data_IF_584636466626
#
_entry.id   IF_584636466626
#
_cell.length_a   1.000
_cell.length_b   1.000
_cell.length_c   1.000
_cell.angle_alpha   90.00
_cell.angle_beta   90.00
_cell.angle_gamma   90.00
#
_symmetry.space_group_name_H-M   'P 1'
#
loop_
_entity.id
_entity.type
_entity.pdbx_description
1 polymer ?
#
# COMPACT_ATOMS: atom_id res chain seq x y z
N UNK A 1 -41.28 20.44 78.32
CA UNK A 1 -42.12 21.59 78.75
C UNK A 1 -43.33 21.05 79.22
N UNK A 2 -43.52 21.00 80.48
CA UNK A 2 -43.99 21.92 81.54
C UNK A 2 -45.68 21.39 82.14
N UNK A 3 -45.14 20.62 83.27
CA UNK A 3 -46.93 20.29 84.18
C UNK A 3 -46.51 21.83 85.26
N UNK A 4 -48.03 22.59 84.85
CA UNK A 4 -48.47 23.44 86.27
C UNK A 4 -49.96 23.73 85.57
N UNK A 5 -51.23 23.55 86.21
CA UNK A 5 -51.61 24.22 87.78
C UNK A 5 -53.04 24.25 87.89
N UNK A 6 -53.53 23.84 88.62
CA UNK A 6 -53.59 24.34 90.26
C UNK A 6 -55.16 24.10 90.94
N UNK A 7 -55.03 23.90 92.08
CA UNK A 7 -56.09 23.61 92.77
C UNK A 7 -56.55 24.97 93.19
N UNK A 8 -58.05 25.11 93.35
CA UNK A 8 -58.58 26.03 94.40
C UNK A 8 -60.08 25.20 95.25
N UNK A 9 -59.74 25.11 96.22
CA UNK A 9 -60.65 24.41 97.34
C UNK A 9 -60.89 25.68 98.34
N UNK A 10 -62.51 25.98 99.05
CA UNK A 10 -62.40 26.19 100.06
C UNK A 10 -64.03 27.17 99.98
N UNK A 11 -64.53 26.17 100.56
CA UNK A 11 -65.55 26.01 102.21
C UNK A 11 -65.59 28.11 102.77
N UNK A 12 -66.40 28.50 103.18
CA UNK A 12 -66.61 28.96 104.43
C UNK A 12 -68.72 29.02 104.52
N UNK A 13 -68.63 28.40 105.74
CA UNK A 13 -70.04 28.15 105.95
C UNK A 13 -69.51 29.16 107.61
N UNK A 14 -70.58 30.29 107.17
CA UNK A 14 -70.55 31.06 108.55
C UNK A 14 -72.16 31.12 108.93
N UNK A 15 -71.80 30.47 110.07
CA UNK A 15 -73.06 30.58 111.38
C UNK A 15 -73.05 31.79 112.18
N UNK A 16 -73.33 32.43 112.59
CA UNK A 16 -73.00 33.52 113.31
C UNK A 16 -74.45 33.89 114.18
N UNK A 17 -74.56 33.21 115.28
CA UNK A 17 -75.70 33.39 116.38
C UNK A 17 -75.23 34.52 117.37
N UNK A 18 -75.82 35.12 117.77
CA UNK A 18 -76.43 35.92 118.70
C UNK A 18 -77.58 36.10 119.51
N UNK A 19 -77.66 35.48 120.69
CA UNK A 19 -78.41 35.60 121.74
C UNK A 19 -79.24 36.72 121.95
N UNK A 20 -80.99 36.57 122.63
CA UNK A 20 -81.75 37.41 123.12
C UNK A 20 -81.71 38.66 124.14
N UNK A 21 -82.59 39.81 124.41
CA UNK A 21 -83.59 39.99 125.44
C UNK A 21 -84.66 40.26 124.97
N UNK A 22 -85.23 39.30 125.99
CA UNK A 22 -86.70 39.24 126.26
C UNK A 22 -87.93 40.84 125.85
N UNK A 23 -89.20 39.95 125.26
CA UNK A 23 -90.17 40.69 125.56
C UNK A 23 -91.06 39.65 124.44
N UNK A 24 -91.70 38.64 125.05
CA UNK A 24 -92.99 38.29 125.11
C UNK A 24 -94.01 38.82 123.85
N UNK A 25 -94.55 37.36 123.71
CA UNK A 25 -96.37 37.38 123.20
C UNK A 25 -96.12 37.42 121.63
N UNK A 26 -96.33 36.22 120.88
CA UNK A 26 -97.48 35.87 119.65
C UNK A 26 -96.68 34.85 119.23
N UNK A 27 -96.78 33.50 119.70
CA UNK A 27 -96.44 32.80 118.81
C UNK A 27 -97.60 32.04 117.61
N UNK A 28 -97.69 32.54 116.62
CA UNK A 28 -98.31 32.00 115.29
C UNK A 28 -98.60 32.48 113.97
N UNK A 29 -97.04 33.31 114.22
CA UNK A 29 -96.81 33.98 112.72
C UNK A 29 -95.65 33.24 112.13
N UNK A 30 -94.50 32.53 112.67
CA UNK A 30 -93.35 32.21 112.93
C UNK A 30 -93.18 31.48 111.66
N UNK A 31 -94.17 30.45 111.18
CA UNK A 31 -94.55 29.60 110.44
C UNK A 31 -94.99 29.85 108.59
N UNK A 32 -95.55 30.95 109.31
CA UNK A 32 -95.64 31.64 107.62
C UNK A 32 -94.59 31.94 107.04
N UNK A 33 -93.64 32.79 107.92
CA UNK A 33 -92.01 33.29 107.49
C UNK A 33 -91.12 32.04 107.12
N UNK A 34 -91.39 30.88 107.59
CA UNK A 34 -90.51 30.16 107.08
C UNK A 34 -91.07 29.43 105.99
N UNK A 35 -91.93 29.13 105.67
CA UNK A 35 -92.90 28.85 104.65
C UNK A 35 -92.63 29.42 103.33
N UNK A 36 -92.68 30.89 103.44
CA UNK A 36 -92.85 31.75 102.37
C UNK A 36 -91.10 31.58 102.01
N UNK A 37 -89.86 31.60 103.38
CA UNK A 37 -88.51 31.58 102.84
C UNK A 37 -88.22 30.35 102.52
N UNK A 38 -88.80 29.39 102.73
CA UNK A 38 -88.69 27.35 102.19
C UNK A 38 -89.56 28.06 100.80
N UNK A 39 -90.26 28.47 100.60
CA UNK A 39 -90.66 28.61 99.23
C UNK A 39 -89.89 29.56 98.24
N UNK A 40 -89.19 30.25 98.82
CA UNK A 40 -88.21 31.41 97.85
C UNK A 40 -87.34 31.00 97.66
N UNK A 41 -86.68 29.98 98.77
CA UNK A 41 -85.16 29.48 98.23
C UNK A 41 -85.96 28.27 97.63
N UNK A 42 -86.95 27.68 97.51
CA UNK A 42 -86.99 26.69 96.10
C UNK A 42 -87.01 27.54 95.22
N UNK A 43 -88.15 28.34 94.73
CA UNK A 43 -87.88 29.73 93.81
C UNK A 43 -86.60 29.32 93.19
N UNK A 44 -85.58 30.31 94.05
CA UNK A 44 -84.66 30.94 93.89
C UNK A 44 -83.36 29.24 92.89
N UNK A 45 -83.96 28.42 94.00
CA UNK A 45 -82.71 27.13 93.14
C UNK A 45 -83.70 26.71 91.83
N UNK A 46 -84.89 26.70 91.76
CA UNK A 46 -85.63 26.19 90.09
C UNK A 46 -84.98 27.30 89.67
N UNK A 47 -85.07 28.56 89.80
CA UNK A 47 -84.40 29.64 88.88
C UNK A 47 -83.33 29.45 88.37
N UNK A 48 -81.96 29.59 89.35
CA UNK A 48 -80.82 29.08 88.99
C UNK A 48 -80.52 27.75 88.27
N UNK A 49 -81.70 26.72 88.74
CA UNK A 49 -81.52 25.32 87.84
C UNK A 49 -81.88 25.64 86.20
N UNK A 50 -82.77 26.38 86.20
CA UNK A 50 -83.53 26.38 85.36
C UNK A 50 -82.61 27.66 84.16
N UNK A 51 -81.83 28.39 84.77
CA UNK A 51 -80.51 29.51 84.02
C UNK A 51 -79.69 28.64 83.73
N UNK A 52 -79.26 27.51 84.58
CA UNK A 52 -77.73 26.70 84.27
C UNK A 52 -78.33 25.78 83.10
N UNK A 53 -79.49 25.09 83.31
CA UNK A 53 -80.22 24.43 82.08
C UNK A 53 -79.96 25.58 80.71
N UNK A 54 -80.10 26.30 80.91
CA UNK A 54 -80.18 27.47 79.87
C UNK A 54 -78.94 27.68 79.28
N UNK A 55 -78.58 27.49 80.46
CA UNK A 55 -76.68 28.14 79.91
C UNK A 55 -76.32 27.14 79.33
N UNK A 56 -76.30 26.04 79.78
CA UNK A 56 -75.77 24.50 79.00
C UNK A 56 -76.38 23.82 77.87
N UNK A 57 -77.90 24.59 77.70
CA UNK A 57 -78.32 24.69 76.44
C UNK A 57 -78.13 25.04 75.45
N UNK A 58 -77.30 26.05 75.78
CA UNK A 58 -76.59 27.21 74.87
C UNK A 58 -75.39 26.64 74.48
N UNK A 59 -74.55 26.50 75.90
CA UNK A 59 -73.14 26.14 75.53
C UNK A 59 -73.60 24.55 74.65
N UNK A 60 -73.98 23.91 74.72
CA UNK A 60 -74.22 22.47 74.43
C UNK A 60 -74.89 22.67 72.43
N UNK A 61 -75.65 23.96 72.64
CA UNK A 61 -75.97 24.24 71.09
C UNK A 61 -74.86 24.96 70.17
N UNK A 62 -73.80 25.93 70.99
CA UNK A 62 -72.71 26.19 70.33
C UNK A 62 -71.86 25.19 70.19
N UNK A 63 -71.58 24.49 70.86
CA UNK A 63 -70.96 23.11 70.70
C UNK A 63 -70.78 22.13 69.54
N UNK A 64 -72.49 22.14 69.23
CA UNK A 64 -72.61 21.30 68.30
C UNK A 64 -72.81 21.97 66.76
N UNK A 65 -73.09 23.50 66.88
CA UNK A 65 -72.60 24.21 66.00
C UNK A 65 -71.37 24.68 65.68
N UNK A 66 -70.35 24.78 66.22
CA UNK A 66 -68.79 24.44 65.97
C UNK A 66 -68.22 22.75 65.17
N UNK A 67 -68.73 21.80 65.98
CA UNK A 67 -68.68 20.31 65.58
C UNK A 67 -69.33 20.21 63.82
N UNK A 68 -70.31 20.84 63.60
CA UNK A 68 -70.93 20.77 62.46
C UNK A 68 -70.51 21.40 61.47
N UNK A 69 -69.50 22.86 61.96
CA UNK A 69 -68.49 23.09 60.39
C UNK A 69 -67.21 22.56 61.00
N UNK A 70 -66.55 22.28 61.48
CA UNK A 70 -65.59 21.30 62.00
C UNK A 70 -65.45 19.69 61.18
N UNK A 71 -66.89 19.24 61.31
CA UNK A 71 -66.89 17.92 60.62
C UNK A 71 -66.70 18.04 58.74
N UNK A 72 -67.38 19.09 58.23
CA UNK A 72 -66.72 18.92 56.98
C UNK A 72 -65.29 19.20 56.27
N UNK A 73 -64.87 20.71 57.47
CA UNK A 73 -63.49 20.73 56.98
C UNK A 73 -62.27 19.52 57.50
N UNK A 74 -62.49 18.64 58.40
CA UNK A 74 -61.66 17.46 58.71
C UNK A 74 -62.41 16.47 57.18
N UNK A 75 -63.45 16.77 56.70
CA UNK A 75 -63.55 15.40 55.77
C UNK A 75 -62.81 15.87 54.05
N UNK A 76 -62.84 17.60 53.99
CA UNK A 76 -62.07 17.63 53.02
C UNK A 76 -60.75 17.80 53.20
N UNK A 77 -60.35 18.16 54.61
CA UNK A 77 -58.57 17.89 54.58
C UNK A 77 -57.77 16.38 54.36
N UNK A 78 -59.48 15.40 54.66
CA UNK A 78 -58.98 13.82 54.42
C UNK A 78 -58.67 13.88 52.86
N UNK A 79 -59.88 14.01 52.25
CA UNK A 79 -59.88 14.00 50.90
C UNK A 79 -58.49 15.37 50.20
N UNK A 80 -58.12 15.99 50.73
CA UNK A 80 -57.07 16.52 50.10
C UNK A 80 -55.36 15.62 50.42
N UNK A 81 -56.05 15.41 51.44
CA UNK A 81 -54.74 14.60 51.66
C UNK A 81 -54.25 13.24 51.25
N UNK A 82 -55.62 12.89 51.14
CA UNK A 82 -55.53 11.64 49.88
C UNK A 82 -55.58 11.50 48.18
N UNK A 83 -55.60 13.27 48.12
CA UNK A 83 -55.30 13.79 46.65
C UNK A 83 -53.80 13.89 46.47
N UNK A 84 -53.04 14.38 47.67
CA UNK A 84 -51.89 14.42 47.65
C UNK A 84 -51.06 13.55 47.79
N UNK A 85 -51.50 12.11 48.71
CA UNK A 85 -50.73 11.12 48.76
C UNK A 85 -50.57 10.39 47.17
N UNK A 86 -51.48 10.52 46.49
CA UNK A 86 -51.57 9.83 44.78
C UNK A 86 -50.21 10.88 44.78
N UNK A 87 -50.42 12.28 44.77
CA UNK A 87 -49.44 12.76 43.77
C UNK A 87 -48.18 12.57 43.97
N UNK A 88 -48.17 12.05 45.01
CA UNK A 88 -46.64 11.80 45.84
C UNK A 88 -46.29 10.39 45.17
N UNK A 89 -47.32 9.40 45.26
CA UNK A 89 -46.72 8.54 44.31
C UNK A 89 -46.67 8.46 43.04
N UNK A 90 -47.09 8.86 42.54
CA UNK A 90 -46.98 9.50 41.25
C UNK A 90 -45.71 10.31 40.66
N UNK A 91 -45.39 11.19 41.53
CA UNK A 91 -43.79 11.95 41.80
C UNK A 91 -42.75 10.78 41.73
N UNK A 92 -42.97 9.89 42.95
CA UNK A 92 -42.04 9.19 43.33
C UNK A 92 -41.68 7.74 42.34
N UNK A 93 -42.67 7.62 41.51
CA UNK A 93 -42.42 6.74 40.37
C UNK A 93 -42.02 7.35 39.43
N UNK A 94 -42.05 8.56 38.56
CA UNK A 94 -41.14 9.24 37.91
C UNK A 94 -39.98 9.80 38.61
N UNK A 95 -39.76 10.04 39.72
CA UNK A 95 -38.40 10.34 39.69
C UNK A 95 -37.52 8.64 39.56
N UNK A 96 -38.17 7.74 40.28
CA UNK A 96 -37.66 5.93 39.73
C UNK A 96 -37.46 5.98 38.09
N UNK A 97 -38.29 6.59 37.24
CA UNK A 97 -38.08 6.05 35.74
C UNK A 97 -36.89 6.62 35.16
N UNK A 98 -36.90 8.39 35.65
CA UNK A 98 -36.02 9.25 35.49
C UNK A 98 -34.57 8.67 35.65
N UNK A 99 -34.73 8.66 36.91
CA UNK A 99 -33.16 7.61 37.52
C UNK A 99 -33.17 6.63 36.66
N UNK A 100 -33.44 5.74 36.21
CA UNK A 100 -33.24 4.44 35.08
C UNK A 100 -32.95 5.23 34.10
N UNK A 101 -33.69 6.04 33.46
CA UNK A 101 -33.37 6.76 32.51
C UNK A 101 -31.56 7.37 31.87
N UNK A 102 -31.33 8.08 33.17
CA UNK A 102 -30.10 9.07 33.65
C UNK A 102 -29.03 7.83 33.67
N UNK A 103 -29.25 7.04 34.16
CA UNK A 103 -28.31 5.89 34.30
C UNK A 103 -28.58 4.86 32.95
N UNK A 104 -29.17 5.11 32.09
CA UNK A 104 -28.75 4.12 31.02
C UNK A 104 -28.39 5.46 30.28
N UNK A 105 -28.60 6.51 30.36
CA UNK A 105 -27.60 7.52 29.39
C UNK A 105 -26.44 7.84 29.49
N UNK A 106 -25.99 7.62 30.64
CA UNK A 106 -24.45 7.57 31.25
C UNK A 106 -24.07 6.34 30.94
N UNK A 107 -24.32 5.26 30.78
CA UNK A 107 -23.68 4.36 30.21
C UNK A 107 -23.85 4.35 29.07
N UNK A 108 -24.68 4.69 28.30
CA UNK A 108 -24.22 4.90 26.62
C UNK A 108 -23.41 5.79 26.03
N UNK A 109 -23.11 6.84 27.06
CA UNK A 109 -22.27 8.39 27.19
C UNK A 109 -21.14 7.45 27.24
N UNK A 110 -20.62 6.61 28.65
CA UNK A 110 -19.22 5.86 28.35
C UNK A 110 -19.30 5.18 27.42
N UNK A 111 -19.87 3.95 26.98
CA UNK A 111 -20.04 3.39 25.72
C UNK A 111 -19.15 4.26 24.61
N UNK A 112 -19.85 5.13 24.08
CA UNK A 112 -19.82 6.29 22.85
C UNK A 112 -18.02 7.15 23.50
N UNK A 113 -17.81 6.79 24.24
CA UNK A 113 -16.40 8.09 24.89
C UNK A 113 -15.20 6.52 24.58
N UNK A 114 -15.50 5.68 25.26
CA UNK A 114 -14.59 4.74 24.61
C UNK A 114 -14.65 4.06 23.32
N UNK A 115 -15.81 4.09 22.41
CA UNK A 115 -15.53 3.73 21.05
C UNK A 115 -14.79 4.98 20.29
N UNK A 116 -15.05 5.98 20.80
CA UNK A 116 -13.76 7.76 20.34
C UNK A 116 -12.75 7.51 20.48
N UNK A 117 -12.31 6.95 21.69
CA UNK A 117 -10.85 6.97 21.93
C UNK A 117 -10.74 5.78 21.43
N UNK A 118 -10.73 4.71 20.81
CA UNK A 118 -10.61 3.40 19.62
C UNK A 118 -10.46 3.89 18.84
N UNK A 119 -11.43 4.50 18.60
CA UNK A 119 -11.49 5.34 16.66
C UNK A 119 -10.20 6.00 16.93
N UNK A 120 -9.79 6.95 17.68
CA UNK A 120 -8.71 8.06 16.93
C UNK A 120 -7.59 6.92 17.50
N UNK A 121 -7.19 5.92 18.18
CA UNK A 121 -6.18 5.00 18.13
C UNK A 121 -6.05 4.37 17.30
N UNK A 122 -6.86 3.99 15.92
CA UNK A 122 -6.91 2.97 14.82
C UNK A 122 -6.62 4.62 13.73
N UNK A 123 -7.19 5.86 13.91
CA UNK A 123 -6.65 7.02 12.81
C UNK A 123 -4.93 7.43 13.25
N UNK A 124 -4.90 7.45 14.39
CA UNK A 124 -3.34 7.31 14.80
C UNK A 124 -2.72 6.48 13.86
N UNK A 125 -2.56 5.15 14.30
CA UNK A 125 -1.83 4.10 13.83
C UNK A 125 -1.84 4.07 12.33
N UNK A 126 -3.39 4.35 11.87
CA UNK A 126 -3.42 4.24 10.26
C UNK A 126 -2.15 5.28 9.76
N UNK A 127 -2.41 6.56 10.21
CA UNK A 127 -1.53 8.03 9.79
C UNK A 127 -0.22 7.30 9.72
N UNK A 128 0.30 7.04 11.10
CA UNK A 128 1.74 6.27 11.17
C UNK A 128 2.44 5.16 9.92
N UNK A 129 1.58 4.01 9.67
CA UNK A 129 1.32 3.61 8.58
C UNK A 129 1.70 3.78 7.20
N UNK A 130 0.70 5.45 7.04
CA UNK A 130 0.57 5.91 5.72
C UNK A 130 2.10 6.19 5.14
N UNK A 131 2.20 6.90 6.66
CA UNK A 131 3.37 8.13 6.46
C UNK A 131 5.03 6.73 6.21
N UNK A 132 4.79 6.02 6.97
CA UNK A 132 5.77 4.44 6.68
C UNK A 132 5.81 4.37 5.46
N UNK A 133 4.66 4.12 5.12
CA UNK A 133 4.43 3.40 3.32
C UNK A 133 4.86 4.21 2.10
N UNK A 134 4.49 5.74 2.52
CA UNK A 134 5.28 7.10 1.59
C UNK A 134 6.60 7.14 1.56
N UNK A 135 7.46 6.75 2.97
CA UNK A 135 8.55 6.65 3.11
C UNK A 135 9.04 5.65 2.88
N UNK A 136 9.02 4.36 2.67
CA UNK A 136 9.32 3.31 1.88
C UNK A 136 8.92 3.49 -0.23
N UNK A 137 8.02 3.68 -0.50
CA UNK A 137 7.22 4.48 -1.69
C UNK A 137 8.69 5.15 -2.41
N UNK A 138 9.38 6.09 -1.50
CA UNK A 138 9.82 6.99 -2.08
C UNK A 138 11.39 6.25 -1.79
N UNK A 139 11.87 5.81 -1.28
CA UNK A 139 13.19 4.38 -0.95
C UNK A 139 13.07 3.86 -2.27
N UNK A 140 12.25 2.83 -2.88
CA UNK A 140 11.93 2.46 -4.23
C UNK A 140 11.93 2.78 -5.33
N UNK A 141 11.46 4.14 -5.34
CA UNK A 141 11.56 5.09 -6.45
C UNK A 141 12.95 5.38 -6.78
N UNK A 142 13.90 5.69 -5.85
CA UNK A 142 15.10 5.93 -6.16
C UNK A 142 15.98 4.41 -6.28
N UNK A 143 15.81 3.49 -5.88
CA UNK A 143 16.51 2.33 -6.28
C UNK A 143 15.89 1.96 -7.01
N UNK A 144 15.07 2.03 -8.12
CA UNK A 144 14.42 1.63 -9.03
C UNK A 144 15.05 3.09 -10.54
N UNK A 145 15.46 4.08 -10.07
CA UNK A 145 15.77 4.91 -10.76
C UNK A 145 17.34 4.69 -10.93
N UNK A 146 18.01 3.74 -10.37
CA UNK A 146 19.49 3.67 -10.48
C UNK A 146 19.62 2.09 -10.58
N UNK A 147 18.46 1.29 -10.63
CA UNK A 147 18.89 0.50 -11.20
C UNK A 147 18.72 0.36 -13.36
N UNK A 148 17.68 1.40 -13.37
CA UNK A 148 17.51 1.70 -14.76
C UNK A 148 18.92 2.54 -15.26
N UNK A 149 19.34 3.44 -14.21
CA UNK A 149 20.49 3.46 -14.90
C UNK A 149 21.81 2.64 -15.18
N UNK A 150 21.64 1.20 -14.23
CA UNK A 150 22.70 0.60 -14.47
C UNK A 150 22.50 -0.24 -15.90
N UNK A 151 20.59 -0.80 -15.96
CA UNK A 151 20.70 -1.55 -17.25
C UNK A 151 21.05 -0.38 -18.72
N UNK A 152 20.82 0.88 -18.88
CA UNK A 152 21.09 1.63 -20.00
C UNK A 152 22.52 1.45 -19.61
N UNK A 153 23.59 1.34 -18.51
CA UNK A 153 25.03 1.23 -18.76
C UNK A 153 25.22 0.07 -19.38
N UNK A 154 25.10 -1.39 -18.85
CA UNK A 154 25.49 -2.55 -19.38
C UNK A 154 24.86 -2.61 -20.93
N UNK A 155 23.36 -2.16 -21.31
CA UNK A 155 23.12 -2.46 -22.77
C UNK A 155 24.11 -1.51 -23.96
N UNK A 156 24.74 -0.14 -23.56
CA UNK A 156 25.59 0.66 -23.76
C UNK A 156 26.71 -0.62 -23.90
N UNK A 157 27.37 -1.30 -22.91
CA UNK A 157 28.58 -2.17 -23.24
C UNK A 157 28.02 -3.52 -23.76
N UNK A 158 27.08 -4.40 -24.07
CA UNK A 158 26.42 -5.34 -24.83
C UNK A 158 26.54 -4.55 -26.79
N UNK A 159 26.34 -3.22 -26.67
CA UNK A 159 26.29 -2.85 -27.85
C UNK A 159 27.56 -2.31 -28.60
N UNK A 160 28.79 -2.39 -27.71
CA UNK A 160 30.39 -2.21 -28.02
C UNK A 160 30.62 -3.21 -28.55
N UNK A 161 30.34 -4.05 -26.92
CA UNK A 161 31.03 -5.88 -26.97
C UNK A 161 30.65 -6.25 -28.48
N UNK A 162 29.40 -6.33 -28.75
CA UNK A 162 29.03 -6.60 -30.06
C UNK A 162 29.37 -6.12 -31.39
N UNK A 163 29.44 -5.32 -30.92
CA UNK A 163 30.02 -4.43 -32.90
C UNK A 163 31.54 -4.94 -32.61
N UNK A 164 32.46 -4.87 -31.69
CA UNK A 164 33.67 -5.46 -31.10
C UNK A 164 33.90 -7.00 -31.63
N UNK A 165 32.84 -7.81 -31.61
CA UNK A 165 33.11 -9.00 -32.13
C UNK A 165 32.91 -9.24 -33.81
N UNK A 166 31.89 -8.42 -33.81
CA UNK A 166 32.17 -8.36 -35.49
C UNK A 166 32.85 -7.71 -36.48
N UNK A 167 33.89 -7.56 -35.65
CA UNK A 167 34.94 -6.59 -36.54
C UNK A 167 36.05 -7.56 -36.09
N UNK A 168 36.08 -8.40 -35.45
CA UNK A 168 37.18 -9.56 -35.15
C UNK A 168 36.68 -11.11 -36.29
N UNK A 169 35.42 -10.75 -36.19
CA UNK A 169 34.50 -12.27 -37.25
C UNK A 169 34.75 -11.47 -38.60
N UNK A 170 35.23 -10.50 -39.18
CA UNK A 170 35.74 -9.82 -40.20
C UNK A 170 36.98 -10.19 -40.75
N UNK A 171 37.79 -10.23 -39.94
CA UNK A 171 39.14 -9.88 -39.86
C UNK A 171 39.90 -11.46 -39.53
N UNK A 172 39.06 -12.31 -39.09
CA UNK A 172 39.06 -13.95 -38.83
C UNK A 172 38.81 -14.00 -40.82
N UNK A 173 37.79 -13.84 -40.99
CA UNK A 173 37.04 -14.41 -42.41
C UNK A 173 38.27 -13.87 -43.46
N UNK A 174 38.83 -12.46 -43.51
CA UNK A 174 39.79 -11.87 -44.37
C UNK A 174 41.03 -12.99 -44.11
N UNK A 175 41.59 -13.23 -43.02
CA UNK A 175 42.73 -13.78 -42.42
C UNK A 175 42.48 -15.43 -43.59
N UNK A 176 41.38 -16.10 -43.09
CA UNK A 176 41.15 -17.55 -43.74
C UNK A 176 40.97 -16.95 -45.37
N UNK A 177 40.25 -16.21 -46.17
CA UNK A 177 40.65 -15.80 -47.16
C UNK A 177 41.86 -15.84 -47.84
N UNK A 178 42.75 -15.09 -47.04
CA UNK A 178 44.24 -15.01 -47.56
C UNK A 178 44.79 -16.71 -47.48
N UNK A 179 44.68 -17.61 -45.98
CA UNK A 179 44.98 -18.52 -45.74
C UNK A 179 45.16 -19.61 -47.40
N UNK A 180 44.04 -19.24 -47.44
CA UNK A 180 43.27 -20.06 -48.68
C UNK A 180 43.72 -19.92 -50.01
N UNK A 181 44.52 -18.87 -50.15
CA UNK A 181 44.81 -18.74 -51.57
C UNK A 181 46.36 -18.61 -51.38
N UNK A 182 46.75 -18.52 -50.25
CA UNK A 182 48.66 -18.89 -50.00
C UNK A 182 48.90 -20.10 -49.72
N UNK A 183 48.05 -21.20 -49.50
CA UNK A 183 48.12 -23.04 -49.42
C UNK A 183 48.07 -22.83 -51.04
N UNK A 184 47.15 -22.83 -52.40
CA UNK A 184 46.96 -22.44 -52.73
C UNK A 184 48.05 -22.00 -53.91
N UNK A 185 48.52 -20.98 -53.64
CA UNK A 185 50.04 -20.58 -54.57
C UNK A 185 50.81 -21.85 -53.89
N UNK A 186 52.00 -22.20 -52.88
CA UNK A 186 52.54 -23.06 -52.39
C UNK A 186 51.75 -24.36 -52.96
N UNK A 187 51.04 -24.85 -53.08
CA UNK A 187 50.86 -25.83 -54.01
C UNK A 187 51.07 -25.85 -55.35
N UNK A 188 50.53 -24.75 -55.80
CA UNK A 188 51.37 -24.68 -57.25
C UNK A 188 52.64 -24.61 -57.76
N UNK A 189 53.25 -23.58 -56.32
CA UNK A 189 54.64 -23.37 -56.73
C UNK A 189 55.23 -25.15 -56.31
N UNK A 190 55.06 -25.72 -55.72
CA UNK A 190 55.15 -27.54 -55.21
C UNK A 190 55.10 -28.20 -56.71
N UNK A 191 53.95 -28.01 -56.87
CA UNK A 191 53.72 -28.64 -58.50
C UNK A 191 54.84 -28.74 -59.78
N UNK A 192 55.10 -26.97 -59.88
CA UNK A 192 55.94 -26.61 -60.34
C UNK A 192 57.68 -26.70 -60.47
N UNK A 193 58.19 -27.17 -59.06
CA UNK A 193 59.18 -27.81 -58.52
C UNK A 193 59.08 -29.13 -58.90
N UNK A 194 58.49 -29.94 -58.87
CA UNK A 194 58.41 -31.08 -58.92
C UNK A 194 57.96 -31.50 -61.00
N UNK A 195 57.83 -30.75 -61.76
CA UNK A 195 57.55 -30.90 -63.36
C UNK A 195 59.72 -30.30 -63.73
N UNK A 196 59.57 -29.19 -63.12
CA UNK A 196 61.48 -29.18 -63.14
C UNK A 196 62.49 -29.92 -63.23
N UNK A 197 62.40 -30.76 -62.12
CA UNK A 197 62.95 -31.63 -61.54
C UNK A 197 62.59 -33.01 -62.35
N UNK A 198 61.65 -33.20 -62.59
CA UNK A 198 61.39 -34.15 -63.70
C UNK A 198 61.68 -33.99 -65.18
N UNK A 199 61.64 -32.84 -65.86
CA UNK A 199 62.11 -32.33 -66.95
C UNK A 199 64.10 -31.92 -66.71
N UNK A 200 64.77 -31.79 -65.57
CA UNK A 200 66.19 -31.94 -65.59
C UNK A 200 66.39 -33.99 -65.26
N UNK A 201 65.64 -34.54 -64.90
CA UNK A 201 66.27 -35.49 -64.92
C UNK A 201 66.29 -36.45 -66.66
N UNK A 202 64.62 -36.08 -67.33
CA UNK A 202 64.80 -36.45 -69.02
C UNK A 202 66.32 -36.02 -69.34
N UNK A 203 66.45 -34.57 -69.38
CA UNK A 203 67.95 -33.85 -69.89
C UNK A 203 68.98 -34.65 -69.70
N UNK A 204 69.33 -34.79 -68.55
CA UNK A 204 70.42 -35.54 -68.12
C UNK A 204 70.12 -37.43 -68.41
N UNK A 205 69.34 -37.88 -68.64
CA UNK A 205 69.25 -39.14 -69.31
C UNK A 205 69.07 -38.86 -70.97
N UNK A 206 68.94 -38.02 -71.15
CA UNK A 206 69.13 -37.60 -72.99
C UNK A 206 70.87 -36.95 -73.09
N UNK A 207 71.40 -36.49 -71.88
CA UNK A 207 72.74 -36.43 -72.71
C UNK A 207 73.53 -37.84 -72.45
N UNK A 208 73.16 -38.62 -71.53
CA UNK A 208 73.62 -40.18 -71.09
C UNK A 208 73.75 -40.58 -72.38
N UNK A 209 72.85 -40.79 -73.07
CA UNK A 209 72.50 -41.24 -74.32
C UNK A 209 73.35 -40.74 -75.31
N UNK A 210 73.23 -39.66 -75.68
CA UNK A 210 73.94 -39.01 -76.51
C UNK A 210 75.97 -39.03 -75.81
N UNK A 211 76.24 -39.14 -75.03
CA UNK A 211 77.43 -39.69 -74.76
C UNK A 211 78.03 -41.23 -75.11
N UNK A 212 76.69 -41.92 -74.86
CA UNK A 212 77.41 -43.38 -74.94
C UNK A 212 76.84 -43.30 -76.90
N UNK A 213 76.89 -42.73 -77.65
CA UNK A 213 76.07 -42.52 -78.70
C UNK A 213 77.06 -42.13 -79.41
N UNK A 214 78.21 -41.34 -78.73
CA UNK A 214 79.22 -40.43 -79.18
C UNK A 214 80.86 -41.53 -79.07
N UNK A 215 80.67 -42.59 -77.62
CA UNK A 215 81.95 -43.53 -77.52
C UNK A 215 81.45 -44.08 -78.33
N UNK A 216 80.25 -44.99 -79.06
CA UNK A 216 80.43 -45.67 -79.56
C UNK A 216 80.46 -44.99 -81.51
N UNK A 217 80.07 -44.06 -81.70
CA UNK A 217 80.76 -43.35 -82.72
C UNK A 217 82.19 -43.38 -83.23
N UNK A 218 82.82 -42.77 -81.95
CA UNK A 218 84.27 -42.81 -81.74
C UNK A 218 84.97 -43.89 -81.68
N UNK A 219 84.52 -45.45 -81.67
CA UNK A 219 85.02 -46.46 -81.62
C UNK A 219 84.97 -47.11 -83.09
N UNK A 220 83.69 -46.54 -83.48
CA UNK A 220 83.49 -47.02 -84.75
C UNK A 220 84.70 -46.58 -86.31
N UNK A 221 85.45 -45.83 -85.82
CA UNK A 221 87.13 -45.82 -86.38
C UNK A 221 86.68 -45.35 -87.97
N UNK A 222 85.81 -44.95 -88.05
CA UNK A 222 85.77 -44.68 -89.63
C UNK A 222 85.79 -43.00 -90.16
N UNK A 223 85.59 -42.25 -89.17
CA UNK A 223 85.66 -40.54 -89.51
C UNK A 223 86.75 -39.62 -89.53
N UNK A 224 86.77 -38.89 -90.83
CA UNK A 224 87.72 -38.15 -90.74
C UNK A 224 87.87 -37.11 -89.66
N UNK A 225 89.40 -36.68 -89.22
CA UNK A 225 89.14 -35.70 -88.56
C UNK A 225 88.83 -34.61 -88.37
N UNK A 226 88.24 -33.78 -89.59
CA UNK A 226 87.42 -33.05 -89.84
C UNK A 226 86.00 -32.91 -89.35
N UNK A 227 85.36 -34.48 -89.41
CA UNK A 227 83.87 -35.06 -88.68
C UNK A 227 84.27 -35.32 -86.88
N UNK A 228 85.20 -35.56 -86.80
CA UNK A 228 85.73 -35.79 -85.41
C UNK A 228 85.94 -34.41 -84.64
N UNK A 229 86.35 -33.28 -85.42
CA UNK A 229 86.29 -31.96 -84.67
C UNK A 229 85.17 -31.09 -84.68
N UNK A 230 84.60 -31.41 -85.70
CA UNK A 230 82.72 -31.42 -85.47
C UNK A 230 82.19 -31.85 -84.50
N UNK A 231 82.22 -32.96 -84.65
CA UNK A 231 81.46 -33.88 -83.50
C UNK A 231 82.16 -33.59 -81.91
N UNK A 232 83.08 -33.31 -81.71
CA UNK A 232 83.72 -32.59 -80.36
C UNK A 232 83.27 -31.15 -80.15
N UNK A 233 83.20 -30.24 -81.00
CA UNK A 233 82.77 -28.90 -80.96
C UNK A 233 80.87 -28.83 -80.82
N UNK A 234 80.09 -30.17 -81.52
CA UNK A 234 79.02 -29.94 -80.81
C UNK A 234 78.45 -30.85 -79.43
N UNK A 235 79.51 -31.63 -79.16
CA UNK A 235 79.86 -31.95 -77.49
C UNK A 235 80.04 -30.61 -76.81
N UNK A 236 81.04 -30.06 -77.07
CA UNK A 236 81.32 -28.73 -76.09
C UNK A 236 79.92 -27.63 -76.21
N UNK A 237 79.72 -27.82 -77.06
CA UNK A 237 78.59 -26.81 -77.17
C UNK A 237 76.85 -27.51 -76.18
N UNK A 238 76.95 -29.00 -76.88
CA UNK A 238 76.06 -28.94 -75.82
C UNK A 238 76.18 -29.29 -74.40
N UNK A 239 77.30 -29.51 -74.14
CA UNK A 239 77.71 -29.86 -72.57
C UNK A 239 77.80 -28.28 -71.96
N UNK A 240 78.04 -27.32 -72.83
CA UNK A 240 77.87 -25.66 -72.26
C UNK A 240 76.62 -25.27 -71.83
N UNK A 241 75.63 -25.95 -73.38
CA UNK A 241 73.68 -25.81 -73.19
C UNK A 241 74.05 -26.61 -72.30
N UNK A 242 73.97 -27.37 -71.75
CA UNK A 242 73.69 -28.50 -70.24
C UNK A 242 73.92 -27.13 -69.31
N UNK A 243 75.57 -27.18 -68.94
CA UNK A 243 75.88 -26.35 -67.91
C UNK A 243 74.93 -24.79 -68.24
N UNK A 244 74.74 -24.12 -68.50
CA UNK A 244 73.70 -22.69 -68.45
C UNK A 244 72.30 -23.49 -68.09
N UNK A 245 72.26 -24.36 -68.68
CA UNK A 245 70.33 -25.14 -68.10
C UNK A 245 70.56 -25.24 -66.72
N UNK A 246 71.39 -26.08 -66.19
CA UNK A 246 71.92 -26.39 -64.97
C UNK A 246 71.93 -25.37 -63.73
N UNK A 247 73.08 -24.03 -64.78
CA UNK A 247 72.97 -22.92 -63.56
C UNK A 247 71.63 -22.41 -63.45
N UNK A 248 70.69 -22.15 -64.29
CA UNK A 248 69.57 -21.43 -64.47
C UNK A 248 68.71 -22.47 -63.80
N UNK A 249 68.57 -23.41 -64.05
CA UNK A 249 67.49 -24.25 -63.19
C UNK A 249 68.02 -24.51 -61.32
N UNK A 250 69.21 -24.66 -61.28
CA UNK A 250 70.19 -24.14 -59.59
C UNK A 250 69.69 -22.98 -59.34
N UNK A 251 69.32 -21.83 -60.18
CA UNK A 251 69.26 -20.99 -59.69
C UNK A 251 67.51 -20.42 -59.32
N UNK A 252 66.30 -20.85 -60.41
CA UNK A 252 65.16 -20.92 -60.23
C UNK A 252 65.00 -22.04 -58.98
N UNK A 253 65.42 -22.91 -58.83
CA UNK A 253 65.23 -23.81 -57.80
C UNK A 253 65.53 -23.41 -56.46
N UNK A 254 66.39 -22.45 -56.14
CA UNK A 254 66.59 -21.73 -54.95
C UNK A 254 65.66 -20.54 -54.54
N UNK A 255 65.51 -20.26 -55.72
CA UNK A 255 64.44 -18.75 -55.90
C UNK A 255 63.13 -19.56 -55.23
N UNK A 256 62.48 -20.60 -55.77
CA UNK A 256 61.44 -21.48 -55.62
C UNK A 256 61.67 -21.76 -53.96
N UNK A 257 62.67 -22.34 -53.45
CA UNK A 257 62.88 -22.40 -52.27
C UNK A 257 63.13 -21.46 -50.91
N UNK A 258 63.11 -20.76 -51.41
CA UNK A 258 63.36 -19.36 -51.09
C UNK A 258 61.71 -18.86 -50.69
N UNK A 259 60.82 -18.83 -51.60
CA UNK A 259 59.60 -18.24 -52.24
C UNK A 259 58.99 -19.08 -51.12
N UNK A 260 59.05 -20.60 -51.13
CA UNK A 260 58.20 -21.79 -50.01
C UNK A 260 58.68 -21.78 -48.37
N UNK A 261 60.04 -21.18 -48.09
CA UNK A 261 59.98 -20.45 -46.80
C UNK A 261 59.39 -19.76 -46.04
N UNK A 262 58.95 -18.55 -47.40
CA UNK A 262 58.26 -17.30 -46.83
C UNK A 262 57.20 -17.43 -46.96
N UNK A 263 56.67 -18.23 -47.92
CA UNK A 263 54.94 -18.69 -47.73
C UNK A 263 54.70 -19.87 -46.33
N UNK A 264 55.58 -20.70 -45.94
CA UNK A 264 55.75 -21.35 -44.83
C UNK A 264 55.37 -20.95 -43.52
N UNK A 265 56.49 -19.51 -43.53
CA UNK A 265 56.67 -18.79 -42.22
C UNK A 265 55.30 -18.06 -42.12
N UNK A 266 54.56 -17.36 -43.38
CA UNK A 266 53.84 -16.68 -43.45
C UNK A 266 52.33 -17.03 -42.96
N UNK A 267 52.30 -18.33 -43.62
CA UNK A 267 51.14 -19.54 -42.89
C UNK A 267 50.88 -19.83 -41.62
N UNK A 268 52.39 -19.97 -41.03
CA UNK A 268 52.48 -20.55 -39.78
C UNK A 268 52.36 -18.77 -39.04
N UNK A 269 52.38 -17.94 -38.73
CA UNK A 269 51.93 -16.85 -38.41
C UNK A 269 50.98 -16.45 -38.62
N UNK A 270 50.47 -16.57 -39.53
CA UNK A 270 48.73 -16.31 -39.78
C UNK A 270 47.83 -17.26 -39.44
N UNK A 271 48.08 -18.45 -39.10
CA UNK A 271 47.60 -20.03 -37.88
C UNK A 271 47.72 -19.34 -36.99
N UNK A 272 48.67 -18.70 -35.90
CA UNK A 272 48.83 -18.28 -35.01
C UNK A 272 47.92 -17.06 -34.49
N UNK A 273 47.83 -15.98 -35.58
CA UNK A 273 46.58 -15.31 -35.23
C UNK A 273 45.04 -15.24 -35.78
N UNK A 274 45.11 -16.59 -36.64
CA UNK A 274 43.77 -17.12 -36.65
C UNK A 274 43.31 -17.96 -34.64
N UNK A 275 43.77 -18.39 -34.67
CA UNK A 275 43.87 -19.36 -33.40
C UNK A 275 43.73 -18.26 -32.27
N UNK A 276 44.41 -17.39 -32.36
CA UNK A 276 44.64 -16.30 -31.40
C UNK A 276 42.95 -14.92 -31.64
N UNK A 277 42.40 -15.19 -32.56
CA UNK A 277 41.41 -14.39 -33.42
C UNK A 277 40.20 -15.11 -32.65
N UNK A 278 40.27 -16.63 -32.59
CA UNK A 278 39.15 -17.62 -32.44
C UNK A 278 39.28 -17.38 -30.82
N UNK A 279 40.26 -17.72 -29.84
CA UNK A 279 40.36 -17.93 -28.48
C UNK A 279 39.37 -16.12 -28.21
N UNK A 280 39.72 -15.30 -28.64
CA UNK A 280 39.30 -14.36 -28.58
C UNK A 280 37.82 -13.54 -28.75
N UNK A 281 37.12 -14.20 -30.01
CA UNK A 281 35.92 -14.34 -30.12
C UNK A 281 35.22 -15.54 -29.30
N UNK A 282 35.89 -16.43 -29.03
CA UNK A 282 35.16 -17.30 -27.75
C UNK A 282 35.00 -16.67 -26.42
N UNK A 283 36.09 -15.40 -26.28
CA UNK A 283 35.81 -15.28 -24.61
C UNK A 283 34.74 -14.04 -24.80
N UNK A 284 35.29 -13.39 -25.89
CA UNK A 284 34.04 -12.21 -26.25
C UNK A 284 32.46 -12.86 -26.12
N UNK A 285 32.28 -13.96 -26.86
CA UNK A 285 31.20 -14.13 -27.09
C UNK A 285 30.49 -15.33 -25.49
N UNK A 286 31.69 -15.19 -24.64
CA UNK A 286 31.32 -15.98 -23.05
C UNK A 286 30.82 -14.19 -22.33
N UNK A 287 31.60 -13.40 -22.57
CA UNK A 287 30.71 -11.98 -21.85
C UNK A 287 29.69 -11.50 -22.42
N UNK A 288 29.67 -11.50 -23.85
CA UNK A 288 28.48 -11.29 -24.37
C UNK A 288 27.03 -12.08 -23.76
N UNK A 289 27.38 -13.48 -23.39
CA UNK A 289 26.14 -14.35 -22.99
C UNK A 289 26.56 -13.71 -21.07
N UNK A 290 26.91 -13.42 -20.73
CA UNK A 290 27.12 -12.61 -19.17
C UNK A 290 26.62 -11.89 -19.49
N UNK A 291 26.55 -10.68 -19.63
CA UNK A 291 25.96 -9.49 -19.94
C UNK A 291 24.51 -9.74 -19.99
N UNK A 292 23.96 -10.57 -21.63
CA UNK A 292 22.87 -11.11 -21.58
C UNK A 292 22.48 -10.87 -20.37
N UNK A 293 22.37 -12.22 -19.38
CA UNK A 293 22.31 -12.71 -18.33
C UNK A 293 22.04 -11.90 -17.11
N UNK A 294 22.84 -11.04 -16.89
CA UNK A 294 23.08 -9.97 -15.93
C UNK A 294 21.89 -8.96 -16.53
N UNK A 295 21.55 -8.95 -17.39
CA UNK A 295 20.59 -7.52 -17.69
C UNK A 295 19.13 -8.43 -17.88
N UNK A 296 19.09 -9.64 -18.08
CA UNK A 296 17.68 -10.25 -17.75
C UNK A 296 17.43 -10.44 -16.11
N UNK A 297 18.53 -10.49 -15.81
CA UNK A 297 18.49 -10.46 -14.06
C UNK A 297 17.71 -9.17 -13.36
N UNK A 298 18.65 -7.91 -14.58
CA UNK A 298 18.20 -6.67 -13.60
C UNK A 298 17.03 -6.11 -13.85
N UNK A 299 16.50 -6.58 -15.39
CA UNK A 299 14.97 -6.50 -15.89
C UNK A 299 13.68 -7.23 -14.65
N UNK A 300 14.06 -8.29 -14.60
CA UNK A 300 13.53 -8.85 -13.29
C UNK A 300 13.28 -8.87 -12.26
N UNK A 301 14.52 -7.88 -11.15
CA UNK A 301 14.39 -7.11 -9.85
C UNK A 301 13.67 -5.99 -10.55
N UNK A 302 13.79 -5.26 -11.40
CA UNK A 302 12.90 -3.64 -11.44
C UNK A 302 11.63 -3.97 -11.72
N UNK A 303 11.39 -5.38 -12.29
CA UNK A 303 9.50 -5.57 -12.73
C UNK A 303 8.73 -6.13 -11.33
N UNK A 304 9.71 -6.83 -10.50
CA UNK A 304 9.57 -6.92 -8.66
C UNK A 304 9.51 -5.58 -8.67
N UNK A 305 10.01 -5.27 -8.67
CA UNK A 305 10.13 -3.25 -8.05
C UNK A 305 9.10 -2.95 -8.52
N UNK A 306 8.51 -2.81 -9.58
CA UNK A 306 6.99 -2.18 -9.87
C UNK A 306 6.22 -2.70 -9.24
N UNK A 307 6.10 -4.28 -9.79
CA UNK A 307 4.67 -4.80 -8.64
C UNK A 307 4.57 -4.28 -7.64
N UNK A 308 5.97 -4.43 -6.68
CA UNK A 308 5.87 -3.72 -5.39
C UNK A 308 5.45 -2.99 -4.85
N UNK A 309 5.46 -1.86 -5.47
CA UNK A 309 5.31 -0.37 -5.74
C UNK A 309 3.38 -0.65 -5.88
N UNK A 310 3.47 -1.21 -7.24
CA UNK A 310 1.74 -0.99 -6.88
C UNK A 310 0.77 -1.56 -6.03
N UNK A 311 1.59 -2.77 -5.38
CA UNK A 311 0.50 -3.70 -4.08
C UNK A 311 0.53 -1.96 -3.25
N UNK A 312 2.06 -1.51 -2.85
CA UNK A 312 1.63 -0.43 -1.89
C UNK A 312 0.75 0.56 -2.16
N UNK A 313 1.01 0.73 -3.67
CA UNK A 313 -0.17 2.26 -4.19
C UNK A 313 -1.43 1.45 -3.77
N UNK A 314 -1.71 0.27 -4.37
CA UNK A 314 -3.28 -0.42 -4.15
C UNK A 314 -3.84 -0.40 -2.89
N UNK A 315 -2.83 -0.85 -1.74
CA UNK A 315 -2.81 -0.92 -0.17
C UNK A 315 -3.44 0.26 0.13
N UNK A 316 -2.75 1.10 -0.10
CA UNK A 316 -2.93 2.74 0.19
C UNK A 316 -3.93 3.25 -0.36
N UNK A 317 -4.55 2.72 -1.34
CA UNK A 317 -5.97 3.44 -2.16
C UNK A 317 -6.91 2.84 -1.27
N UNK A 318 -6.81 1.44 -0.99
CA UNK A 318 -7.87 0.63 -0.02
C UNK A 318 -8.09 1.28 1.37
N UNK A 319 -6.71 1.74 1.84
CA UNK A 319 -7.16 1.99 3.12
C UNK A 319 -7.76 3.72 3.10
N UNK A 320 -7.46 4.37 2.09
CA UNK A 320 -8.25 5.27 2.31
C UNK A 320 -9.79 5.22 1.49
N UNK A 321 -9.57 4.31 0.70
CA UNK A 321 -11.25 3.45 0.78
C UNK A 321 -12.08 3.36 1.98
N UNK A 322 -11.56 2.08 2.42
CA UNK A 322 -12.53 2.19 3.54
C UNK A 322 -12.68 3.02 4.72
N UNK A 323 -11.55 3.89 4.69
CA UNK A 323 -11.39 4.80 5.70
C UNK A 323 -12.83 5.93 5.25
N UNK A 324 -12.69 6.51 3.87
CA UNK A 324 -13.94 7.30 3.78
C UNK A 324 -15.22 6.77 3.88
N UNK A 325 -15.43 5.20 3.72
CA UNK A 325 -16.72 4.23 3.67
C UNK A 325 -17.08 4.67 5.01
N UNK A 326 -15.88 4.36 5.99
CA UNK A 326 -16.24 4.45 7.52
C UNK A 326 -16.87 5.69 7.99
N UNK A 327 -16.45 7.43 6.95
CA UNK A 327 -16.75 8.01 7.53
C UNK A 327 -18.44 8.26 6.74
N UNK A 328 -19.02 7.48 6.34
CA UNK A 328 -20.10 7.68 4.83
C UNK A 328 -21.30 7.09 5.94
N UNK A 329 -20.66 5.79 6.33
CA UNK A 329 -21.51 4.72 7.25
C UNK A 329 -22.02 5.36 8.53
N UNK A 330 -21.44 6.65 9.13
CA UNK A 330 -22.56 7.37 9.46
C UNK A 330 -23.67 7.65 8.95
N UNK A 331 -24.78 6.54 8.87
CA UNK A 331 -26.41 7.05 8.73
C UNK A 331 -26.70 8.00 10.42
N UNK A 332 -26.88 8.97 9.79
CA UNK A 332 -27.54 9.76 10.59
C UNK A 332 -28.71 9.79 10.01
N UNK A 333 -29.84 8.77 10.98
CA UNK A 333 -30.82 8.98 10.87
C UNK A 333 -31.68 10.26 11.14
N UNK A 334 -32.06 10.79 10.96
CA UNK A 334 -32.53 12.16 11.18
C UNK A 334 -33.87 12.04 11.60
N UNK A 335 -33.98 11.79 12.93
CA UNK A 335 -35.41 11.64 14.12
C UNK A 335 -36.51 12.69 13.27
N UNK A 336 -37.81 11.76 12.43
CA UNK A 336 -38.61 11.68 11.73
C UNK A 336 -39.80 12.56 13.05
N UNK A 337 -39.69 14.06 13.08
CA UNK A 337 -40.37 14.70 14.33
C UNK A 337 -40.67 16.30 14.42
N UNK A 338 -41.36 16.37 13.34
CA UNK A 338 -41.78 17.55 13.33
C UNK A 338 -42.59 17.78 11.95
N UNK A 339 -43.76 17.62 11.97
CA UNK A 339 -44.82 18.08 10.31
C UNK A 339 -44.89 19.61 10.89
N UNK A 340 -44.38 20.84 10.22
CA UNK A 340 -45.61 22.20 9.60
C UNK A 340 -45.83 22.47 8.23
N UNK A 341 -46.48 22.97 7.84
CA UNK A 341 -46.87 23.34 6.51
C UNK A 341 -46.81 24.31 5.95
N UNK A 342 -46.55 24.55 4.54
CA UNK A 342 -46.72 25.57 3.58
C UNK A 342 -46.13 27.42 3.71
N UNK A 343 -45.85 27.53 2.78
CA UNK A 343 -45.67 28.28 1.50
C UNK A 343 -44.93 28.95 0.76
N UNK A 344 -45.31 29.05 -0.58
CA UNK A 344 -44.27 30.25 -1.11
C UNK A 344 -43.59 29.37 -2.32
N UNK A 345 -43.40 28.56 -3.46
CA UNK A 345 -43.76 29.87 -4.86
C UNK A 345 -42.72 30.27 -5.43
N UNK A 346 -42.34 29.69 -6.11
CA UNK A 346 -41.42 30.22 -7.58
C UNK A 346 -40.43 31.31 -7.78
N UNK A 347 -39.94 31.57 -8.77
CA UNK A 347 -40.13 30.83 -10.15
C UNK A 347 -38.54 30.37 -10.88
N UNK A 348 -39.04 29.65 -11.65
CA UNK A 348 -37.81 29.48 -12.95
C UNK A 348 -36.46 30.12 -13.50
N UNK A 349 -35.60 29.68 -13.45
CA UNK A 349 -35.00 30.32 -14.27
C UNK A 349 -34.30 29.18 -15.20
N UNK A 350 -34.26 29.36 -16.55
CA UNK A 350 -33.95 28.52 -17.78
C UNK A 350 -32.58 28.44 -18.25
N UNK A 351 -32.08 27.49 -18.67
CA UNK A 351 -30.59 26.45 -19.23
C UNK A 351 -30.40 28.24 -20.26
N UNK A 352 -28.74 28.62 -20.96
CA UNK A 352 -28.84 28.03 -21.83
C UNK A 352 -27.51 26.84 -22.24
N UNK A 353 -27.54 26.47 -23.40
CA UNK A 353 -27.09 25.76 -24.08
C UNK A 353 -25.83 26.29 -24.97
N UNK A 354 -24.85 25.65 -25.18
CA UNK A 354 -24.31 25.68 -26.38
C UNK A 354 -23.09 26.63 -26.06
N UNK A 355 -21.75 25.56 -25.89
CA UNK A 355 -20.03 26.04 -26.92
C UNK A 355 -19.66 24.66 -26.62
N UNK A 356 -19.30 23.51 -27.16
CA UNK A 356 -18.53 23.26 -28.51
C UNK A 356 -16.76 23.19 -28.22
N UNK A 357 -16.22 22.41 -28.77
CA UNK A 357 -15.13 22.12 -28.87
C UNK A 357 -13.88 21.78 -27.84
N UNK A 358 -13.22 21.05 -27.20
CA UNK A 358 -11.98 20.57 -28.72
C UNK A 358 -12.01 19.02 -28.54
N UNK A 359 -11.97 18.08 -29.20
CA UNK A 359 -11.34 17.13 -29.66
C UNK A 359 -10.28 17.36 -30.18
N UNK A 360 -9.34 15.91 -29.41
CA UNK A 360 -7.89 15.64 -29.66
C UNK A 360 -7.82 14.40 -30.03
N UNK A 361 -7.65 13.21 -31.49
CA UNK A 361 -7.24 12.45 -31.36
C UNK A 361 -5.57 11.65 -32.18
N UNK A 362 -5.46 10.88 -32.10
CA UNK A 362 -4.15 10.09 -33.15
C UNK A 362 -2.56 10.58 -32.65
N UNK A 363 -2.30 9.98 -31.41
CA UNK A 363 -0.76 9.35 -31.31
C UNK A 363 -1.02 8.02 -32.62
N UNK A 364 -0.46 8.23 -34.12
CA UNK A 364 -0.17 7.11 -34.86
C UNK A 364 1.09 6.91 -34.69
N UNK A 365 0.83 5.62 -34.34
CA UNK A 365 2.09 4.18 -34.77
C UNK A 365 2.32 4.36 -36.21
N UNK A 366 3.25 4.87 -36.09
CA UNK A 366 4.40 5.02 -37.57
C UNK A 366 4.45 3.12 -37.82
N UNK A 367 4.14 2.85 -38.89
CA UNK A 367 4.87 1.21 -38.96
C UNK A 367 5.54 1.53 -40.06
N UNK A 368 6.93 1.49 -39.79
CA UNK A 368 7.75 1.10 -40.86
C UNK A 368 8.10 0.11 -41.91
N UNK A 369 7.95 0.00 -42.86
CA UNK A 369 7.70 -1.18 -43.93
C UNK A 369 9.12 -1.86 -43.93
N UNK A 370 9.15 -2.91 -43.34
CA UNK A 370 10.27 -3.97 -43.75
C UNK A 370 10.72 -4.31 -45.65
N UNK A 371 11.50 -4.08 -45.74
CA UNK A 371 11.91 -4.21 -47.09
C UNK A 371 12.70 -5.67 -47.30
N UNK A 372 11.98 -6.53 -48.02
CA UNK A 372 12.11 -7.52 -48.73
C UNK A 372 13.76 -7.20 -49.04
N UNK A 373 15.16 -7.80 -48.61
CA UNK A 373 16.28 -7.98 -49.57
C UNK A 373 16.38 -9.44 -49.70
N UNK A 374 16.19 -10.39 -50.87
CA UNK A 374 17.09 -11.57 -51.69
C UNK A 374 17.70 -10.92 -52.10
N UNK A 375 18.98 -11.44 -52.50
CA UNK A 375 19.94 -11.11 -53.41
C UNK A 375 21.06 -11.50 -52.56
#
# INVERSE_FOLDING_TARGET
METANGNRVMRIIGWGGKKPSAAAIEEENDLGVLLDSVQQVSLALQEEYERSLAKMGRDVSQLATQVATLHPMVSRLKDEHSIDDKRNRILESEQARLKEQVSKALAELEHYRSLSTKLREQVDAASERESNDKNAIKTLKIDLEKALADIQERDGDLTYEKRKRSEIEHDRETMRSRLAKLEAEYFQAKRAIAKVLNDHGVVKGNLATRELELERALEDGTIERTARAQAEALLARSRHELEEAQRENRGKEKELRRLIEQYETEIQTLRAKKTNAENAEMALRGKVVLVQRLLVNQRAKTDKAYEHIGHLQESIRKLMSDEASRTINLEWEPDEGEILPEEAVGPELKEPKDEASETVPANQVVRLPVRDRNS
#
